data_IF_281262502979
#
_entry.id   IF_281262502979
#
_cell.length_a   1.000
_cell.length_b   1.000
_cell.length_c   1.000
_cell.angle_alpha   90.00
_cell.angle_beta   90.00
_cell.angle_gamma   90.00
#
_symmetry.space_group_name_H-M   'P 1'
#
loop_
_entity.id
_entity.type
_entity.pdbx_description
1 polymer ?
#
# COMPACT_ATOMS: atom_id res chain seq x y z
N UNK A 1 -17.65 -4.50 -15.90
CA UNK A 1 -17.54 -5.09 -15.03
C UNK A 1 -16.43 -5.84 -15.63
N UNK A 2 -15.08 -6.13 -14.62
CA UNK A 2 -14.55 -6.47 -15.09
C UNK A 2 -15.06 -8.25 -14.18
N UNK A 3 -14.21 -9.98 -15.04
CA UNK A 3 -14.46 -10.99 -15.02
C UNK A 3 -14.05 -11.15 -13.18
N UNK A 4 -14.82 -12.27 -12.78
CA UNK A 4 -14.08 -12.19 -10.82
C UNK A 4 -12.69 -12.89 -10.98
N UNK A 5 -12.33 -13.38 -12.13
CA UNK A 5 -10.86 -14.22 -12.08
C UNK A 5 -10.07 -12.64 -12.50
N UNK A 6 -10.55 -12.00 -13.31
CA UNK A 6 -9.25 -10.77 -13.69
C UNK A 6 -9.77 -9.40 -12.87
N UNK A 7 -10.39 -9.51 -11.28
CA UNK A 7 -10.29 -8.63 -10.78
C UNK A 7 -9.10 -8.47 -10.43
N UNK A 8 -8.13 -7.71 -10.60
CA UNK A 8 -6.73 -7.44 -9.55
C UNK A 8 -7.10 -7.77 -7.94
N UNK A 9 -6.23 -8.82 -7.87
CA UNK A 9 -6.14 -9.39 -6.14
C UNK A 9 -5.66 -8.00 -5.57
N UNK A 10 -6.32 -6.63 -5.27
CA UNK A 10 -6.47 -5.90 -4.28
C UNK A 10 -6.97 -6.78 -3.32
N UNK A 11 -6.23 -6.98 -2.70
CA UNK A 11 -6.30 -7.65 -1.01
C UNK A 11 -7.65 -7.27 -0.73
N UNK A 12 -9.01 -7.98 -0.90
CA UNK A 12 -9.76 -8.01 -0.06
C UNK A 12 -9.64 -8.44 1.17
N UNK A 13 -9.47 -7.48 1.94
CA UNK A 13 -9.33 -7.38 3.30
C UNK A 13 -11.01 -7.39 3.74
N UNK A 14 -11.05 -9.06 4.35
CA UNK A 14 -11.75 -8.83 4.44
C UNK A 14 -12.89 -8.79 5.52
N UNK A 15 -12.53 -7.15 5.83
CA UNK A 15 -13.16 -6.58 6.95
C UNK A 15 -14.66 -7.04 7.78
N UNK A 16 -14.62 -7.96 8.48
CA UNK A 16 -15.84 -8.42 8.98
C UNK A 16 -16.35 -8.59 10.57
N UNK A 17 -17.28 -8.68 10.50
CA UNK A 17 -17.66 -8.86 12.02
C UNK A 17 -17.02 -9.73 12.52
N UNK A 18 -16.90 -10.99 12.20
CA UNK A 18 -16.81 -12.20 12.31
C UNK A 18 -15.35 -12.18 12.03
N UNK A 19 -14.27 -11.75 12.09
CA UNK A 19 -13.22 -11.54 11.85
C UNK A 19 -12.47 -11.09 13.15
N UNK A 20 -12.06 -12.16 14.40
CA UNK A 20 -11.72 -11.63 15.88
C UNK A 20 -10.41 -10.48 15.80
N UNK A 21 -10.46 -9.64 16.69
CA UNK A 21 -9.58 -8.19 16.39
C UNK A 21 -8.09 -9.22 17.53
N UNK A 22 -7.02 -8.57 16.79
CA UNK A 22 -5.64 -9.06 17.64
C UNK A 22 -5.18 -7.80 18.08
N UNK A 23 -4.20 -8.01 19.33
CA UNK A 23 -3.31 -6.25 19.56
C UNK A 23 -2.27 -6.18 18.92
N UNK A 24 -1.70 -5.05 18.07
CA UNK A 24 -0.89 -4.48 17.61
C UNK A 24 -0.54 -3.15 18.14
N UNK A 25 0.46 -2.42 17.68
CA UNK A 25 1.23 -1.18 18.22
C UNK A 25 0.43 -0.18 17.94
N UNK A 26 -0.43 -0.65 17.24
CA UNK A 26 -2.01 0.45 16.84
C UNK A 26 -3.32 0.25 17.57
N UNK A 27 -3.50 -0.46 18.42
CA UNK A 27 -4.64 -0.88 19.00
C UNK A 27 -5.25 -2.13 18.53
N UNK A 28 -5.97 -2.73 19.26
CA UNK A 28 -7.30 -3.50 18.10
C UNK A 28 -7.34 -3.75 16.93
N UNK A 29 -6.78 -4.32 16.28
CA UNK A 29 -6.80 -4.64 14.73
C UNK A 29 -7.25 -5.96 14.54
N UNK A 30 -8.08 -6.33 13.36
CA UNK A 30 -9.03 -7.25 12.36
C UNK A 30 -7.58 -8.23 12.36
N UNK A 31 -7.66 -9.59 12.98
CA UNK A 31 -6.97 -10.37 11.99
C UNK A 31 -6.52 -10.75 10.83
N UNK A 32 -5.69 -10.85 10.26
CA UNK A 32 -4.71 -11.05 8.50
C UNK A 32 -4.98 -9.48 8.05
N UNK A 33 -5.41 -8.83 8.67
CA UNK A 33 -5.17 -7.28 8.38
C UNK A 33 -3.48 -7.12 8.50
N UNK A 34 -2.79 -6.31 7.23
CA UNK A 34 -1.55 -5.61 7.17
C UNK A 34 -1.27 -4.96 8.62
N UNK A 35 -1.99 -4.64 9.24
CA UNK A 35 -1.44 -3.78 10.67
C UNK A 35 -1.48 -5.03 11.84
N UNK A 36 -2.39 -6.04 11.49
CA UNK A 36 -1.72 -6.94 12.09
C UNK A 36 -0.37 -8.07 12.25
N UNK A 37 -0.20 -7.39 11.31
CA UNK A 37 1.45 -8.15 11.37
C UNK A 37 2.57 -7.30 12.00
N UNK A 38 3.38 -7.84 13.13
CA UNK A 38 4.14 -7.58 13.63
C UNK A 38 5.55 -8.29 13.56
N UNK A 39 6.59 -7.56 13.07
CA UNK A 39 7.79 -8.03 12.65
C UNK A 39 7.86 -8.53 14.39
N UNK A 40 8.20 -10.22 13.55
CA UNK A 40 9.18 -10.60 15.19
C UNK A 40 10.18 -9.92 15.79
N UNK A 41 10.42 -9.73 16.99
CA UNK A 41 11.42 -9.22 17.93
C UNK A 41 12.72 -9.83 17.45
N UNK A 42 13.58 -8.73 17.29
CA UNK A 42 15.22 -8.84 16.36
C UNK A 42 15.81 -9.94 17.09
N UNK A 43 15.68 -9.98 18.40
CA UNK A 43 16.23 -11.61 18.94
C UNK A 43 15.56 -12.87 18.32
N UNK A 44 14.66 -13.29 18.15
CA UNK A 44 14.16 -14.19 17.26
C UNK A 44 14.39 -14.41 15.62
N UNK A 45 15.24 -13.47 15.50
CA UNK A 45 15.87 -13.45 13.76
C UNK A 45 17.27 -14.60 14.20
N UNK A 46 16.89 -16.02 13.53
CA UNK A 46 17.71 -16.82 13.27
C UNK A 46 18.81 -16.61 12.01
N UNK A 47 20.31 -15.92 12.20
CA UNK A 47 20.86 -15.27 11.06
C UNK A 47 21.01 -16.82 10.56
N UNK A 48 20.13 -16.36 9.38
CA UNK A 48 20.40 -18.21 8.16
C UNK A 48 22.10 -18.09 7.50
N UNK A 49 22.85 -18.57 8.50
CA UNK A 49 24.21 -18.66 7.45
C UNK A 49 24.19 -19.48 6.07
N UNK A 50 23.52 -20.01 6.13
CA UNK A 50 22.57 -20.80 4.76
C UNK A 50 22.15 -19.90 3.70
N UNK A 51 21.49 -18.76 3.74
CA UNK A 51 20.80 -18.06 2.89
C UNK A 51 21.60 -17.85 2.12
N UNK A 52 21.06 -18.13 0.54
CA UNK A 52 21.78 -17.29 -0.43
C UNK A 52 21.77 -16.21 -0.53
N UNK A 53 22.89 -15.45 -1.55
CA UNK A 53 23.53 -13.66 -1.30
C UNK A 53 21.92 -13.27 -1.73
N UNK A 54 21.34 -12.34 -1.74
CA UNK A 54 20.52 -11.48 -2.08
C UNK A 54 21.00 -11.47 -3.39
N UNK A 55 19.35 -11.35 -4.47
CA UNK A 55 19.92 -10.95 -5.53
C UNK A 55 20.37 -9.59 -5.81
N UNK A 56 21.48 -9.48 -7.04
CA UNK A 56 22.49 -8.03 -7.66
C UNK A 56 21.04 -7.59 -7.66
N UNK A 57 21.23 -5.67 -7.07
CA UNK A 57 20.22 -4.82 -7.62
C UNK A 57 20.87 -4.60 -8.93
N UNK A 58 19.23 -4.12 -9.86
CA UNK A 58 19.52 -3.57 -10.83
C UNK A 58 20.69 -3.33 -11.34
N UNK A 59 21.42 -3.41 -12.21
CA UNK A 59 22.57 -2.72 -12.76
C UNK A 59 22.29 -1.02 -12.84
N UNK A 60 23.63 -0.05 -12.43
CA UNK A 60 23.12 1.30 -12.43
C UNK A 60 22.50 1.84 -14.05
N UNK A 61 22.31 1.03 -14.36
CA UNK A 61 21.46 1.75 -16.06
C UNK A 61 20.63 0.96 -16.39
N UNK A 62 20.24 -0.07 -15.57
CA UNK A 62 18.95 -0.43 -15.54
C UNK A 62 17.73 0.28 -15.25
N UNK A 63 17.36 0.65 -16.80
CA UNK A 63 15.66 1.38 -16.87
C UNK A 63 14.58 0.27 -17.04
N UNK A 64 13.61 0.37 -16.16
CA UNK A 64 12.23 -0.39 -17.03
C UNK A 64 12.05 0.54 -18.15
N UNK A 65 11.77 -0.61 -19.42
CA UNK A 65 10.62 0.05 -20.11
C UNK A 65 10.11 1.10 -20.02
N UNK A 66 9.69 2.17 -20.85
CA UNK A 66 8.59 2.64 -20.51
C UNK A 66 7.28 2.03 -20.71
N UNK A 67 6.19 1.73 -19.97
CA UNK A 67 5.00 1.23 -19.82
C UNK A 67 4.33 1.43 -20.81
N UNK A 68 4.16 0.02 -22.01
CA UNK A 68 3.41 0.71 -23.14
C UNK A 68 1.80 1.06 -22.64
N UNK A 69 1.47 0.79 -21.17
CA UNK A 69 0.28 1.46 -20.80
C UNK A 69 0.06 2.75 -20.52
N UNK A 70 -0.14 3.68 -21.15
CA UNK A 70 -0.29 5.08 -20.55
C UNK A 70 -1.48 5.01 -19.90
N UNK A 71 -1.95 4.75 -18.60
CA UNK A 71 -3.03 5.15 -17.67
C UNK A 71 -3.79 6.56 -18.37
N UNK A 72 -4.79 6.63 -19.14
CA UNK A 72 -5.69 8.04 -19.88
C UNK A 72 -6.57 8.16 -18.34
N UNK A 73 -6.68 9.27 -18.01
CA UNK A 73 -8.08 9.48 -17.02
C UNK A 73 -9.14 9.77 -18.33
N UNK A 74 -10.11 9.04 -17.79
CA UNK A 74 -10.86 9.58 -18.73
C UNK A 74 -11.52 10.77 -17.84
N UNK A 75 -12.19 11.69 -18.78
CA UNK A 75 -12.68 12.99 -18.27
C UNK A 75 -13.09 13.39 -16.89
N UNK A 76 -14.11 12.68 -16.24
CA UNK A 76 -14.30 12.22 -15.06
C UNK A 76 -13.05 12.14 -13.89
N UNK A 77 -12.07 11.31 -14.12
CA UNK A 77 -11.57 10.93 -13.18
C UNK A 77 -10.47 12.31 -13.51
N UNK A 78 -10.00 13.37 -14.39
CA UNK A 78 -9.45 14.47 -14.66
C UNK A 78 -9.77 15.22 -13.50
N UNK A 79 -11.26 15.51 -13.56
CA UNK A 79 -12.17 16.40 -13.26
C UNK A 79 -12.44 16.46 -11.60
N UNK A 80 -12.11 14.78 -10.93
CA UNK A 80 -12.04 14.42 -9.54
C UNK A 80 -10.41 14.41 -9.08
N UNK A 81 -9.49 14.41 -10.02
CA UNK A 81 -8.34 14.91 -10.04
C UNK A 81 -8.26 16.13 -9.53
N UNK A 82 -9.05 16.75 -10.28
CA UNK A 82 -8.63 18.71 -9.90
C UNK A 82 -9.23 19.07 -8.91
N UNK A 83 -10.27 18.30 -8.87
CA UNK A 83 -10.94 18.84 -7.23
C UNK A 83 -10.66 18.51 -6.07
N UNK A 84 -9.40 17.40 -6.04
CA UNK A 84 -8.67 17.38 -4.55
C UNK A 84 -7.40 17.94 -4.79
N UNK A 85 -7.05 18.95 -5.76
CA UNK A 85 -6.10 19.85 -6.38
C UNK A 85 -5.92 20.95 -5.13
N UNK A 86 -5.44 20.89 -3.76
CA UNK A 86 -4.85 21.82 -2.80
C UNK A 86 -3.78 22.76 -2.58
N UNK A 87 -3.82 23.99 -3.07
CA UNK A 87 -2.28 24.13 -2.74
C UNK A 87 -1.61 24.39 -1.07
N UNK A 88 -1.17 24.75 -1.28
CA UNK A 88 -0.11 24.91 0.34
C UNK A 88 -0.45 25.96 1.04
N UNK A 89 -1.19 27.18 0.42
CA UNK A 89 -1.92 28.06 1.23
C UNK A 89 -3.27 27.63 1.76
N UNK A 90 -4.23 27.30 1.02
CA UNK A 90 -5.48 26.48 1.60
C UNK A 90 -5.20 25.04 3.08
N UNK A 91 -4.03 24.04 2.73
CA UNK A 91 -3.90 23.10 3.38
C UNK A 91 -3.48 24.11 4.98
N UNK A 92 -2.46 25.36 4.99
CA UNK A 92 -2.08 26.23 5.85
C UNK A 92 -3.46 26.89 6.52
N UNK A 93 -4.48 27.51 5.81
CA UNK A 93 -5.42 28.10 6.36
C UNK A 93 -6.31 26.94 6.89
N UNK A 94 -6.48 25.79 6.69
CA UNK A 94 -7.53 24.89 6.86
C UNK A 94 -6.78 24.29 8.30
N UNK A 95 -5.70 24.19 8.61
CA UNK A 95 -4.92 23.60 9.71
C UNK A 95 -5.31 24.52 10.81
N UNK A 96 -5.06 26.29 10.43
CA UNK A 96 -5.21 27.25 11.53
C UNK A 96 -6.54 27.19 12.11
N UNK A 97 -7.92 26.67 10.95
CA UNK A 97 -8.83 26.97 11.55
C UNK A 97 -9.61 25.66 12.05
N UNK A 98 -8.71 24.83 12.82
CA UNK A 98 -9.37 23.50 13.26
C UNK A 98 -8.53 23.54 14.39
#
# INVERSE_FOLDING_TARGET
PFSDADRPMICSMGIGKDIPLVDSLLGKVQQGSPLSYQQPPKEKVKALHNAPPPPPLPLQDYRLKPSECMFVCSRKQQLHMKSLQVTLEMSQSIECAT
#
